data_IF_655957622988
#
_entry.id   IF_655957622988
#
_cell.length_a   1.000
_cell.length_b   1.000
_cell.length_c   1.000
_cell.angle_alpha   90.00
_cell.angle_beta   90.00
_cell.angle_gamma   90.00
#
_symmetry.space_group_name_H-M   'P 1'
#
loop_
_entity.id
_entity.type
_entity.pdbx_description
1 polymer ?
#
# COMPACT_ATOMS: atom_id res chain seq x y z
N UNK A 1 10.31 2.33 -10.82
CA UNK A 1 11.16 3.75 -10.25
C UNK A 1 11.40 3.72 -8.85
N UNK A 2 12.62 3.80 -8.52
CA UNK A 2 12.88 3.51 -6.94
C UNK A 2 13.30 4.91 -6.33
N UNK A 3 12.58 4.76 -5.06
CA UNK A 3 12.54 5.92 -4.70
C UNK A 3 13.16 5.36 -3.08
N UNK A 4 14.04 6.64 -2.69
CA UNK A 4 14.83 5.57 -1.63
C UNK A 4 15.62 6.51 -0.29
N UNK A 5 15.53 6.56 1.10
CA UNK A 5 15.90 7.18 1.67
C UNK A 5 15.23 7.66 3.03
N UNK A 6 15.41 8.61 3.99
CA UNK A 6 15.09 8.73 5.34
C UNK A 6 14.61 10.12 5.20
N UNK A 7 13.29 10.15 5.88
CA UNK A 7 12.78 11.51 6.10
C UNK A 7 12.94 12.51 4.85
N UNK A 8 12.26 11.67 3.67
CA UNK A 8 12.04 13.01 2.32
C UNK A 8 10.84 12.60 1.79
N UNK A 9 10.38 13.71 1.53
CA UNK A 9 9.04 13.85 0.50
C UNK A 9 9.66 13.82 -1.35
N UNK A 10 8.74 12.66 -2.10
CA UNK A 10 8.89 12.69 -3.69
C UNK A 10 7.71 13.06 -3.88
N UNK A 11 7.79 13.78 -5.09
CA UNK A 11 6.58 13.97 -5.84
C UNK A 11 6.49 13.52 -7.38
N UNK A 12 6.36 11.92 -7.93
CA UNK A 12 6.20 11.12 -8.84
C UNK A 12 5.42 11.90 -9.82
N UNK A 13 6.04 12.11 -10.97
CA UNK A 13 5.35 13.17 -12.29
C UNK A 13 4.60 12.18 -13.33
N UNK A 14 3.29 12.09 -13.40
CA UNK A 14 2.86 10.70 -14.72
C UNK A 14 2.89 9.27 -13.65
N UNK A 15 2.27 8.72 -14.84
CA UNK A 15 1.79 7.41 -14.79
C UNK A 15 3.30 6.55 -14.61
N UNK A 16 3.38 5.52 -13.58
CA UNK A 16 4.71 4.83 -13.55
C UNK A 16 3.76 3.44 -14.18
N UNK A 17 4.86 2.62 -14.57
CA UNK A 17 4.78 1.37 -15.01
C UNK A 17 4.95 0.76 -13.66
N UNK A 18 6.41 1.03 -12.62
CA UNK A 18 5.96 0.78 -11.30
C UNK A 18 7.10 1.75 -10.18
N UNK A 19 6.91 1.59 -9.05
CA UNK A 19 6.96 2.34 -8.09
C UNK A 19 7.87 1.63 -6.87
N UNK A 20 8.85 1.45 -6.67
CA UNK A 20 9.51 0.85 -5.29
C UNK A 20 9.91 1.98 -3.92
N UNK A 21 9.41 1.40 -3.13
CA UNK A 21 9.87 2.79 -2.23
C UNK A 21 10.75 1.54 -1.02
N UNK A 22 12.04 2.47 -0.83
CA UNK A 22 12.93 1.63 0.00
C UNK A 22 13.15 2.86 0.84
N UNK A 23 12.80 3.15 2.06
CA UNK A 23 12.65 3.87 3.21
C UNK A 23 12.61 4.34 4.02
N UNK A 24 12.70 4.99 5.03
CA UNK A 24 12.00 5.53 6.46
C UNK A 24 11.33 6.64 6.62
N UNK A 25 10.18 6.67 6.88
CA UNK A 25 9.56 8.35 6.95
C UNK A 25 9.87 8.84 5.40
N UNK A 26 9.34 7.97 4.25
CA UNK A 26 9.12 8.37 2.65
C UNK A 26 7.75 9.42 2.89
N UNK A 27 7.89 10.37 2.70
CA UNK A 27 6.20 10.94 1.81
C UNK A 27 6.00 11.34 0.54
N UNK A 28 5.41 10.21 0.15
CA UNK A 28 5.04 9.88 -1.35
C UNK A 28 3.98 10.38 -2.05
N UNK A 29 3.97 11.31 -2.89
CA UNK A 29 3.22 11.57 -4.11
C UNK A 29 3.00 11.24 -5.55
N UNK A 30 1.87 9.94 -6.03
CA UNK A 30 2.43 9.79 -7.51
C UNK A 30 0.70 9.55 -7.93
N UNK A 31 1.21 9.73 -9.12
CA UNK A 31 -0.25 9.24 -10.17
C UNK A 31 -0.49 7.99 -10.09
N UNK A 32 -0.94 7.30 -11.37
CA UNK A 32 -1.38 6.13 -11.20
C UNK A 32 -0.28 4.82 -11.37
N UNK A 33 -0.30 3.75 -10.72
CA UNK A 33 0.80 2.89 -11.50
C UNK A 33 0.40 1.87 -11.32
N UNK A 34 0.96 0.86 -11.94
CA UNK A 34 1.06 -0.93 -12.34
C UNK A 34 1.03 -1.36 -11.29
N UNK A 35 2.27 -1.10 -10.52
CA UNK A 35 2.77 -1.96 -9.23
C UNK A 35 3.63 -0.68 -8.56
N UNK A 36 3.16 -0.95 -7.11
CA UNK A 36 4.07 -0.47 -5.74
C UNK A 36 4.33 -1.62 -5.01
N UNK A 37 5.37 -1.73 -4.54
CA UNK A 37 6.57 -2.12 -3.86
C UNK A 37 6.86 -1.54 -2.95
N UNK A 38 6.62 -1.44 -1.71
CA UNK A 38 6.81 -0.78 0.19
C UNK A 38 7.62 -2.00 0.41
N UNK A 39 9.47 -1.49 0.30
CA UNK A 39 10.31 -2.55 1.29
C UNK A 39 10.71 -1.93 2.67
N UNK A 40 10.26 -1.10 3.00
CA UNK A 40 10.68 0.34 4.03
C UNK A 40 9.57 0.52 4.88
N UNK A 41 9.79 1.09 6.17
CA UNK A 41 8.98 1.51 7.01
C UNK A 41 8.77 2.80 7.27
N UNK A 42 7.15 3.51 7.87
CA UNK A 42 7.10 4.35 8.27
C UNK A 42 6.76 5.09 6.86
N UNK A 43 6.34 4.95 5.71
CA UNK A 43 6.16 5.54 4.79
C UNK A 43 4.73 6.03 3.86
N UNK A 44 4.47 7.39 3.99
CA UNK A 44 2.64 7.38 3.68
C UNK A 44 2.88 7.39 1.96
N UNK A 45 1.86 6.50 1.30
CA UNK A 45 1.92 7.26 -0.22
C UNK A 45 0.69 6.91 -0.35
N UNK A 46 0.51 8.38 -1.48
CA UNK A 46 -0.67 8.68 -1.56
C UNK A 46 -0.36 8.40 -3.37
N UNK A 47 -1.45 7.62 -3.87
CA UNK A 47 -2.21 7.67 -4.98
C UNK A 47 -3.32 8.68 -5.87
N UNK A 48 -3.04 9.87 -6.16
CA UNK A 48 -4.19 10.32 -6.50
C UNK A 48 -5.28 9.63 -7.90
N UNK A 49 -4.63 8.48 -7.79
CA UNK A 49 -4.95 7.30 -9.11
C UNK A 49 -5.07 5.88 -8.86
N UNK A 50 -5.55 5.32 -9.59
CA UNK A 50 -5.90 3.83 -9.35
C UNK A 50 -4.20 3.47 -9.23
N UNK A 51 -4.11 2.24 -8.65
CA UNK A 51 -2.84 1.79 -8.14
C UNK A 51 -3.35 -0.03 -8.58
N UNK A 52 -2.69 -0.46 -9.69
CA UNK A 52 -2.66 -2.45 -10.02
C UNK A 52 -2.80 -2.93 -8.78
N UNK A 53 -1.24 -3.43 -8.38
CA UNK A 53 -1.08 -4.08 -7.20
C UNK A 53 0.07 -3.81 -6.39
N UNK A 54 -0.59 -3.42 -5.11
CA UNK A 54 0.67 -3.28 -3.98
C UNK A 54 1.09 -4.22 -3.31
N UNK A 55 2.07 -4.29 -3.03
CA UNK A 55 2.69 -5.20 -2.57
C UNK A 55 3.80 -4.47 -1.09
N UNK A 56 3.91 -4.89 0.18
CA UNK A 56 4.33 -4.32 0.92
C UNK A 56 4.74 -5.47 2.31
N UNK A 57 6.43 -5.21 2.09
CA UNK A 57 7.14 -6.24 2.89
C UNK A 57 8.14 -5.84 4.00
N UNK A 58 7.71 -4.34 4.19
CA UNK A 58 8.05 -3.91 5.49
C UNK A 58 6.95 -3.26 6.50
N UNK A 59 7.10 -2.73 7.53
CA UNK A 59 6.31 -2.43 8.46
C UNK A 59 5.72 -0.72 8.73
N UNK A 60 4.72 -0.58 9.96
CA UNK A 60 4.16 0.44 10.03
C UNK A 60 4.24 1.80 8.36
N UNK A 61 3.40 1.35 7.56
CA UNK A 61 3.28 1.80 6.38
C UNK A 61 1.60 2.10 5.91
N UNK A 62 1.63 3.51 5.24
CA UNK A 62 0.15 3.98 5.01
C UNK A 62 0.20 3.98 3.54
N UNK A 63 -0.80 3.62 2.93
CA UNK A 63 -1.13 3.88 1.65
C UNK A 63 -2.51 4.20 0.97
N UNK A 64 -2.93 5.10 0.53
CA UNK A 64 -4.11 5.64 0.18
C UNK A 64 -4.24 5.62 -1.50
N UNK A 65 -5.11 5.06 -1.95
CA UNK A 65 -5.82 4.93 -3.43
C UNK A 65 -6.72 5.30 -3.65
N UNK A 66 -6.98 5.81 -4.51
CA UNK A 66 -8.78 5.39 -5.34
C UNK A 66 -9.01 4.35 -5.67
N UNK A 67 -8.49 3.45 -6.17
CA UNK A 67 -8.66 1.86 -6.40
C UNK A 67 -7.26 1.02 -6.02
N UNK A 68 -7.41 -0.07 -5.48
CA UNK A 68 -6.20 -1.07 -5.47
C UNK A 68 -6.77 -2.68 -5.91
N UNK A 69 -6.03 -2.93 -6.97
CA UNK A 69 -6.38 -4.25 -7.62
C UNK A 69 -6.35 -5.42 -6.90
N UNK A 70 -4.92 -5.56 -6.38
CA UNK A 70 -4.90 -6.33 -5.27
C UNK A 70 -3.74 -5.83 -4.30
N UNK A 71 -3.82 -6.25 -2.86
CA UNK A 71 -3.04 -6.08 -2.14
C UNK A 71 -2.84 -7.32 -1.50
N UNK A 72 -1.09 -7.08 -0.96
CA UNK A 72 0.13 -8.60 -0.71
C UNK A 72 0.44 -7.88 0.47
N UNK A 73 0.36 -7.93 1.54
CA UNK A 73 1.17 -7.29 2.73
C UNK A 73 1.53 -8.80 3.53
N UNK A 74 3.19 -8.61 4.01
CA UNK A 74 4.29 -9.38 4.75
C UNK A 74 4.77 -8.76 5.59
N UNK A 75 4.49 -7.59 5.69
CA UNK A 75 5.21 -7.13 6.90
C UNK A 75 3.84 -6.76 8.00
N UNK A 76 4.28 -5.86 9.08
CA UNK A 76 3.12 -5.72 10.21
C UNK A 76 2.71 -3.75 9.97
N UNK A 77 1.46 -4.32 11.09
CA UNK A 77 1.41 -2.45 11.05
C UNK A 77 1.31 -1.45 10.04
N UNK A 78 0.88 -2.08 9.13
CA UNK A 78 0.38 -1.22 7.84
C UNK A 78 -0.54 -0.76 7.30
N UNK A 79 -1.32 -0.01 6.91
CA UNK A 79 -2.61 0.57 6.90
C UNK A 79 -3.04 0.88 5.36
N UNK A 80 -3.92 0.25 5.23
CA UNK A 80 -4.20 0.87 3.60
C UNK A 80 -5.68 1.10 3.63
N UNK A 81 -6.46 2.19 2.68
CA UNK A 81 -7.57 2.83 2.57
C UNK A 81 -7.69 2.93 0.52
N UNK A 82 -8.69 2.24 0.19
CA UNK A 82 -9.10 2.65 -1.29
C UNK A 82 -10.70 2.50 -1.12
N UNK A 83 -11.33 3.79 -2.18
CA UNK A 83 -13.09 3.38 -2.28
C UNK A 83 -13.16 2.10 -3.34
N UNK A 84 -11.83 1.31 -4.00
CA UNK A 84 -12.28 -0.09 -4.55
C UNK A 84 -11.12 -0.93 -4.12
N UNK A 85 -11.25 -2.06 -3.23
CA UNK A 85 -9.94 -3.30 -3.39
C UNK A 85 -10.90 -4.46 -3.95
N UNK A 86 -9.52 -4.94 -4.60
CA UNK A 86 -10.47 -6.34 -5.90
C UNK A 86 -9.78 -7.57 -4.55
N UNK A 87 -8.69 -7.58 -4.08
CA UNK A 87 -8.43 -9.15 -3.24
C UNK A 87 -7.16 -8.35 -2.17
N UNK A 88 -7.21 -9.27 -1.11
CA UNK A 88 -6.38 -8.87 -0.36
C UNK A 88 -5.57 -10.25 0.00
N UNK A 89 -4.36 -10.37 0.47
CA UNK A 89 -3.78 -11.34 1.60
C UNK A 89 -2.54 -10.21 1.85
N UNK A 90 -2.83 -11.10 3.50
CA UNK A 90 -1.94 -10.53 4.52
C UNK A 90 -1.35 -11.78 5.26
N UNK A 91 -0.23 -11.32 5.26
CA UNK A 91 0.90 -12.58 5.96
C UNK A 91 1.78 -11.93 6.88
N UNK A 92 1.03 -11.03 7.90
CA UNK A 92 1.63 -10.37 9.25
C UNK A 92 0.71 -10.00 10.52
N UNK A 93 1.05 -9.22 11.19
CA UNK A 93 0.20 -8.75 12.43
C UNK A 93 -0.03 -7.34 12.62
N UNK A 94 -1.49 -7.11 12.62
CA UNK A 94 -2.06 -5.27 13.14
C UNK A 94 -1.84 -4.61 11.94
N UNK A 95 -2.30 -5.29 10.30
CA UNK A 95 -2.33 -5.05 9.13
C UNK A 95 -3.60 -4.81 9.59
N UNK A 96 -3.98 -3.24 8.87
CA UNK A 96 -5.75 -3.09 8.33
C UNK A 96 -5.63 -2.24 7.20
N UNK A 97 -6.71 -2.99 6.43
CA UNK A 97 -7.37 -2.39 4.71
C UNK A 97 -8.63 -2.13 4.81
N UNK A 98 -9.10 -0.66 4.93
CA UNK A 98 -10.53 0.15 4.59
C UNK A 98 -10.52 -0.21 2.70
N UNK A 99 -12.30 -0.51 2.52
CA UNK A 99 -12.57 -0.46 1.41
C UNK A 99 -14.07 -0.22 1.52
N UNK A 100 -14.43 0.89 0.46
CA UNK A 100 -15.51 1.08 0.13
C UNK A 100 -16.45 -0.02 -0.19
N UNK A 101 -15.41 -1.15 -0.94
CA UNK A 101 -16.75 -2.14 -1.43
C UNK A 101 -15.99 -3.68 -0.48
N UNK A 102 -16.55 -4.31 -0.48
CA UNK A 102 -16.23 -6.24 -0.02
C UNK A 102 -15.31 -6.22 -0.61
N UNK A 103 -13.98 -6.84 -0.34
CA UNK A 103 -12.89 -7.07 -1.25
C UNK A 103 -13.02 -8.90 -1.35
N UNK A 104 -12.89 -9.22 -2.52
CA UNK A 104 -12.49 -10.60 -2.58
C UNK A 104 -12.06 -11.02 -3.77
N UNK A 105 -10.51 -12.34 -3.45
CA UNK A 105 -10.85 -13.06 -1.84
C UNK A 105 -9.69 -12.14 -1.15
N UNK A 106 -10.37 -12.66 0.12
CA UNK A 106 -9.46 -11.89 1.29
C UNK A 106 -8.88 -13.44 1.96
N UNK A 107 -7.63 -13.13 2.47
CA UNK A 107 -6.85 -13.98 2.71
C UNK A 107 -5.74 -13.32 3.97
N UNK A 108 -5.58 -14.21 5.43
CA UNK A 108 -5.24 -13.80 6.21
C UNK A 108 -4.51 -14.67 7.18
N UNK A 109 -3.29 -13.92 7.54
CA UNK A 109 -2.57 -15.18 8.35
C UNK A 109 -1.97 -13.97 9.26
N UNK A 110 -1.71 -14.47 10.49
CA UNK A 110 -1.49 -13.44 11.41
C UNK A 110 -2.45 -13.29 11.93
N UNK A 111 -2.09 -12.68 13.52
CA UNK A 111 -3.27 -11.67 14.67
C UNK A 111 -3.18 -10.37 14.37
N UNK A 112 -4.48 -9.88 14.77
CA UNK A 112 -4.49 -8.23 14.97
C UNK A 112 -5.03 -7.83 13.90
N UNK A 113 -5.01 -8.16 12.42
CA UNK A 113 -5.20 -7.94 11.17
C UNK A 113 -6.51 -7.52 11.00
N UNK A 114 -7.12 -6.51 10.55
CA UNK A 114 -8.58 -6.18 10.05
C UNK A 114 -8.39 -5.86 8.49
N UNK A 115 -9.99 -6.32 8.30
CA UNK A 115 -9.98 -5.96 6.58
C UNK A 115 -11.47 -5.68 6.56
N UNK A 116 -11.88 -4.17 6.62
CA UNK A 116 -13.56 -3.49 6.70
C UNK A 116 -13.95 -2.80 6.18
N UNK A 117 -15.11 -2.31 5.37
CA UNK A 117 -15.74 -1.91 5.03
C UNK A 117 -15.90 -0.48 5.05
N UNK A 118 -15.81 0.55 4.75
CA UNK A 118 -16.28 2.02 5.43
C UNK A 118 -17.34 2.55 4.86
#
# INVERSE_FOLDING_TARGET
MTLDGERVAYEVVGDCAEVIVRGNGLDVRMGATTELSIEGRANEVDSGSGVGAVTIKGDDNDVEATTIASIVIAGNENDLEAETVGSVEIAGDDNGVEAGNDPQPVRVTGDGNMVERH
#
